data_IF_676394178543
#
_entry.id   IF_676394178543
#
_cell.length_a   1.000
_cell.length_b   1.000
_cell.length_c   1.000
_cell.angle_alpha   90.00
_cell.angle_beta   90.00
_cell.angle_gamma   90.00
#
_symmetry.space_group_name_H-M   'P 1'
#
loop_
_entity.id
_entity.type
_entity.pdbx_description
1 polymer ?
#
# COMPACT_ATOMS: atom_id res chain seq x y z
N UNK A 1 -31.28 -33.10 -29.77
CA UNK A 1 -29.64 -33.31 -28.98
C UNK A 1 -29.21 -35.32 -29.48
N UNK A 2 -27.67 -34.86 -29.73
CA UNK A 2 -27.21 -35.73 -29.53
C UNK A 2 -26.57 -36.65 -28.38
N UNK A 3 -26.33 -37.41 -27.86
CA UNK A 3 -26.36 -38.25 -26.78
C UNK A 3 -25.09 -37.61 -25.97
N UNK A 4 -23.65 -37.27 -26.19
CA UNK A 4 -22.95 -36.12 -25.84
C UNK A 4 -23.16 -35.40 -25.44
N UNK A 5 -24.00 -34.42 -26.30
CA UNK A 5 -24.94 -33.00 -25.95
C UNK A 5 -25.78 -33.23 -24.51
N UNK A 6 -26.58 -34.19 -24.62
CA UNK A 6 -27.41 -34.31 -23.29
C UNK A 6 -26.07 -34.56 -22.04
N UNK A 7 -25.37 -35.03 -22.15
CA UNK A 7 -24.12 -35.46 -20.97
C UNK A 7 -23.49 -33.90 -20.58
N UNK A 8 -22.99 -33.54 -22.11
CA UNK A 8 -22.44 -32.09 -21.69
C UNK A 8 -23.71 -30.83 -21.12
N UNK A 9 -24.93 -31.11 -21.80
CA UNK A 9 -25.83 -29.98 -20.61
C UNK A 9 -25.87 -30.64 -19.33
N UNK A 10 -26.29 -32.15 -18.86
CA UNK A 10 -26.08 -32.07 -17.71
C UNK A 10 -24.72 -31.67 -16.11
N UNK A 11 -23.75 -31.66 -17.01
CA UNK A 11 -22.50 -31.09 -16.70
C UNK A 11 -22.40 -29.21 -16.26
N UNK A 12 -23.03 -28.94 -17.43
CA UNK A 12 -23.03 -26.98 -17.67
C UNK A 12 -24.11 -26.95 -16.36
N UNK A 13 -25.30 -27.70 -16.37
CA UNK A 13 -26.35 -27.46 -15.29
C UNK A 13 -25.74 -27.66 -14.23
N UNK A 14 -24.87 -28.69 -13.63
CA UNK A 14 -24.35 -29.25 -12.68
C UNK A 14 -23.41 -27.70 -11.89
N UNK A 15 -22.24 -27.32 -13.01
CA UNK A 15 -21.44 -26.20 -12.62
C UNK A 15 -22.19 -25.23 -12.70
N UNK A 16 -23.26 -24.24 -13.19
CA UNK A 16 -24.56 -23.45 -12.90
C UNK A 16 -24.85 -23.44 -11.61
N UNK A 17 -25.72 -24.58 -10.98
CA UNK A 17 -26.21 -25.14 -9.62
C UNK A 17 -25.04 -24.66 -8.63
N UNK A 18 -23.87 -25.44 -8.87
CA UNK A 18 -22.51 -25.29 -7.74
C UNK A 18 -22.44 -23.71 -7.87
N UNK A 19 -22.46 -23.43 -8.92
CA UNK A 19 -21.94 -21.78 -8.86
C UNK A 19 -22.69 -20.89 -7.79
N UNK A 20 -24.17 -20.97 -8.12
CA UNK A 20 -25.13 -20.18 -7.48
C UNK A 20 -25.31 -20.74 -6.06
N UNK A 21 -25.52 -21.89 -5.86
CA UNK A 21 -25.08 -22.53 -4.23
C UNK A 21 -23.94 -21.57 -3.64
N UNK A 22 -23.27 -21.16 -4.41
CA UNK A 22 -21.76 -20.39 -3.86
C UNK A 22 -22.08 -19.33 -3.79
N UNK A 23 -22.67 -18.64 -4.32
CA UNK A 23 -22.85 -17.37 -4.37
C UNK A 23 -24.49 -16.53 -3.22
N UNK A 24 -25.44 -17.83 -3.09
CA UNK A 24 -26.02 -17.39 -2.06
C UNK A 24 -25.58 -17.94 -0.34
N UNK A 25 -24.60 -18.61 -0.59
CA UNK A 25 -23.41 -19.19 0.91
C UNK A 25 -22.72 -17.91 1.15
N UNK A 26 -21.76 -17.21 0.22
CA UNK A 26 -20.92 -15.97 0.40
C UNK A 26 -21.82 -14.80 1.60
N UNK A 27 -22.89 -14.53 1.43
CA UNK A 27 -23.50 -13.17 2.43
C UNK A 27 -23.20 -13.59 3.88
N UNK A 28 -23.34 -15.53 3.90
CA UNK A 28 -23.85 -16.23 5.54
C UNK A 28 -22.27 -16.65 5.57
N UNK A 29 -21.05 -16.71 4.53
CA UNK A 29 -19.52 -16.98 4.91
C UNK A 29 -19.33 -15.57 5.70
N UNK A 30 -19.31 -14.70 5.49
CA UNK A 30 -18.81 -13.01 5.63
C UNK A 30 -19.29 -12.49 6.97
N UNK A 31 -20.36 -12.91 7.65
CA UNK A 31 -21.32 -12.05 8.67
C UNK A 31 -20.23 -12.09 10.21
N UNK A 32 -18.93 -13.08 9.49
CA UNK A 32 -17.79 -12.79 10.69
C UNK A 32 -16.14 -12.95 10.42
N UNK A 33 -16.65 -13.18 8.85
CA UNK A 33 -15.03 -13.19 8.14
C UNK A 33 -14.10 -12.37 8.55
N UNK A 34 -12.79 -12.67 8.99
CA UNK A 34 -11.62 -12.23 9.86
C UNK A 34 -11.51 -10.53 8.30
N UNK A 35 -10.89 -9.70 8.65
CA UNK A 35 -10.59 -8.41 7.82
C UNK A 35 -9.07 -7.78 8.11
N UNK A 36 -8.80 -8.36 6.77
CA UNK A 36 -7.01 -8.23 6.16
C UNK A 36 -6.95 -6.94 5.62
N UNK A 37 -5.93 -6.29 6.69
CA UNK A 37 -5.64 -4.79 5.98
C UNK A 37 -4.44 -4.91 5.69
N UNK A 38 -4.21 -4.19 4.67
CA UNK A 38 -2.76 -3.42 4.33
C UNK A 38 -2.37 -2.07 4.60
N UNK A 39 -1.07 -1.91 5.26
CA UNK A 39 -1.08 -0.78 5.25
C UNK A 39 0.68 -0.09 4.38
N UNK A 40 1.08 1.33 4.45
CA UNK A 40 2.35 1.59 3.97
C UNK A 40 3.02 1.63 5.63
N UNK A 41 4.48 2.09 5.62
CA UNK A 41 4.98 1.89 6.71
C UNK A 41 4.61 3.14 7.75
N UNK A 42 4.91 4.58 7.26
CA UNK A 42 3.57 5.90 7.70
C UNK A 42 2.19 5.43 8.19
N UNK A 43 1.67 5.77 7.35
CA UNK A 43 0.24 5.18 7.43
C UNK A 43 -0.24 4.41 8.44
N UNK A 44 0.73 2.73 8.33
CA UNK A 44 0.27 1.57 9.76
C UNK A 44 1.13 2.50 10.95
N UNK A 45 2.32 3.11 10.65
CA UNK A 45 2.37 3.83 12.23
C UNK A 45 1.45 4.93 13.28
N UNK A 46 1.33 5.91 11.87
CA UNK A 46 0.71 7.25 12.44
C UNK A 46 -1.10 6.97 12.61
N UNK A 47 -1.35 6.51 11.40
CA UNK A 47 -2.88 6.78 10.98
C UNK A 47 -3.98 4.99 11.61
N UNK A 48 -3.30 4.29 10.80
CA UNK A 48 -4.20 3.26 10.88
C UNK A 48 -4.18 2.70 12.22
N UNK A 49 -3.44 2.49 13.62
CA UNK A 49 -4.01 2.15 14.71
C UNK A 49 -4.93 2.79 15.58
N UNK A 50 -5.31 4.00 15.74
CA UNK A 50 -6.60 5.33 15.81
C UNK A 50 -7.85 4.24 14.66
N UNK A 51 -7.62 4.24 13.67
CA UNK A 51 -8.72 3.77 12.92
C UNK A 51 -9.16 2.40 13.27
N UNK A 52 -7.88 1.48 13.72
CA UNK A 52 -8.64 0.17 13.78
C UNK A 52 -9.30 0.14 14.75
N UNK A 53 -8.97 0.70 16.08
CA UNK A 53 -9.47 0.38 17.79
C UNK A 53 -10.57 1.53 17.55
N UNK A 54 -11.06 2.28 16.58
CA UNK A 54 -12.64 3.09 16.15
C UNK A 54 -13.32 2.10 16.21
N UNK A 55 -12.80 0.88 14.84
CA UNK A 55 -13.78 0.33 13.99
C UNK A 55 -13.79 -0.81 14.88
N UNK A 56 -12.76 -1.49 15.81
CA UNK A 56 -13.21 -2.22 16.71
C UNK A 56 -14.03 -2.03 17.86
N UNK A 57 -14.08 -1.10 18.20
CA UNK A 57 -15.12 -0.51 19.26
C UNK A 57 -16.53 -0.73 18.48
N UNK A 58 -16.66 -0.54 17.69
CA UNK A 58 -18.00 -0.50 17.04
C UNK A 58 -18.61 -1.87 15.98
N UNK A 59 -17.57 -2.84 16.12
CA UNK A 59 -17.71 -3.93 15.13
C UNK A 59 -16.68 -4.75 15.86
N UNK A 60 -17.38 -5.31 17.36
CA UNK A 60 -15.97 -6.19 18.15
C UNK A 60 -16.18 -7.72 18.09
N UNK A 61 -17.02 -8.39 16.94
CA UNK A 61 -17.38 -9.38 16.44
C UNK A 61 -16.43 -9.74 15.17
N UNK A 62 -15.61 -8.68 14.89
CA UNK A 62 -15.17 -9.18 13.68
C UNK A 62 -13.42 -8.62 13.86
N UNK A 63 -12.74 -10.06 13.37
CA UNK A 63 -11.52 -9.98 14.00
C UNK A 63 -10.73 -9.46 12.93
N UNK A 64 -9.49 -8.41 12.90
CA UNK A 64 -8.67 -7.19 12.15
C UNK A 64 -7.35 -8.14 12.70
N UNK A 65 -6.84 -8.44 11.05
CA UNK A 65 -5.21 -8.18 10.80
C UNK A 65 -4.92 -7.53 10.31
N UNK A 66 -3.75 -7.15 10.33
CA UNK A 66 -2.85 -6.17 9.74
C UNK A 66 -1.54 -6.05 9.53
N UNK A 67 -1.11 -5.76 8.26
CA UNK A 67 -0.19 -6.28 7.84
C UNK A 67 0.52 -4.73 7.12
N UNK A 68 1.72 -4.61 7.65
CA UNK A 68 2.30 -3.23 7.55
C UNK A 68 4.23 -3.27 6.64
N UNK A 69 3.83 -2.99 5.64
CA UNK A 69 5.05 -3.13 4.59
C UNK A 69 5.02 -2.00 3.79
N UNK A 70 5.99 -1.81 2.71
CA UNK A 70 6.25 -0.68 2.23
C UNK A 70 5.12 -0.61 0.93
N UNK A 71 4.61 0.12 0.38
CA UNK A 71 3.38 0.08 -0.49
C UNK A 71 3.56 -0.91 -1.74
N UNK A 72 4.69 -0.93 -2.74
CA UNK A 72 4.96 -1.91 -3.72
C UNK A 72 4.63 -3.42 -2.86
N UNK A 73 5.21 -3.49 -1.56
CA UNK A 73 4.86 -5.21 -1.26
C UNK A 73 3.35 -5.48 -1.03
N UNK A 74 2.92 -4.09 -0.72
CA UNK A 74 1.31 -4.53 -0.13
C UNK A 74 0.32 -4.14 -1.14
N UNK A 75 0.69 -3.39 -2.45
CA UNK A 75 -0.12 -3.28 -3.80
C UNK A 75 0.13 -4.76 -4.26
N UNK A 76 0.59 -5.68 -4.37
CA UNK A 76 1.23 -7.06 -4.57
C UNK A 76 0.39 -7.72 -3.72
N UNK A 77 0.26 -7.70 -2.65
CA UNK A 77 -0.64 -8.33 -1.80
C UNK A 77 -2.35 -8.00 -2.46
N UNK A 78 -2.50 -6.98 -2.19
CA UNK A 78 -4.03 -6.63 -2.63
C UNK A 78 -4.32 -7.85 -4.15
N UNK A 79 -3.20 -7.62 -4.89
CA UNK A 79 -3.51 -8.29 -6.39
C UNK A 79 -3.61 -9.53 -6.05
N UNK A 80 -2.35 -10.36 -5.04
CA UNK A 80 -2.56 -11.39 -4.64
C UNK A 80 -4.16 -11.77 -3.75
N UNK A 81 -4.60 -11.46 -3.93
CA UNK A 81 -5.62 -11.26 -2.75
C UNK A 81 -5.68 -11.95 -1.18
N UNK A 82 -4.25 -11.33 -0.91
CA UNK A 82 -3.88 -11.83 0.34
C UNK A 82 -4.77 -10.81 1.59
N UNK A 83 -5.53 -9.53 1.31
CA UNK A 83 -5.49 -8.57 1.76
C UNK A 83 -7.12 -8.23 1.16
N UNK A 84 -7.59 -7.57 2.08
CA UNK A 84 -8.93 -7.13 1.51
C UNK A 84 -9.60 -5.83 0.69
N UNK A 85 -8.19 -4.80 1.66
CA UNK A 85 -8.23 -3.16 0.93
C UNK A 85 -6.57 -3.00 1.75
N UNK A 86 -6.50 -2.04 1.55
CA UNK A 86 -4.90 -1.31 2.19
C UNK A 86 -4.65 0.24 2.31
N UNK A 87 -4.54 0.82 3.00
CA UNK A 87 -4.03 2.18 3.25
C UNK A 87 -2.78 2.39 2.61
N UNK A 88 -2.17 2.89 1.44
CA UNK A 88 -1.43 3.18 1.12
C UNK A 88 -0.75 4.43 0.53
N UNK A 89 0.53 5.07 0.41
CA UNK A 89 1.18 6.23 0.04
C UNK A 89 1.47 6.33 -1.35
N UNK A 90 1.66 7.84 -1.95
CA UNK A 90 2.03 7.59 -3.46
C UNK A 90 0.81 7.43 -4.31
N UNK A 91 1.13 6.85 -5.79
CA UNK A 91 0.34 6.99 -6.58
C UNK A 91 -0.24 5.01 -6.62
N UNK A 92 -1.18 4.54 -6.68
CA UNK A 92 -1.23 3.09 -7.08
C UNK A 92 -1.23 2.73 -8.86
N UNK A 93 -0.18 2.33 -8.88
CA UNK A 93 -0.74 1.94 -10.57
C UNK A 93 -0.65 0.80 -11.16
N UNK A 94 -1.26 -0.09 -10.07
CA UNK A 94 -1.93 -1.52 -10.71
C UNK A 94 -3.19 -1.40 -11.38
N UNK A 95 -3.56 -1.43 -12.52
CA UNK A 95 -4.26 -1.82 -13.54
C UNK A 95 -5.74 -2.39 -12.53
N UNK A 96 -5.36 -3.08 -11.79
CA UNK A 96 -6.61 -4.01 -11.25
C UNK A 96 -7.05 -3.60 -9.96
N UNK A 97 -6.06 -2.83 -9.11
CA UNK A 97 -6.69 -1.74 -7.64
C UNK A 97 -7.37 -0.63 -8.13
N UNK A 98 -8.39 -0.99 -7.57
CA UNK A 98 -9.26 0.24 -7.49
C UNK A 98 -8.95 1.29 -6.27
N UNK A 99 -8.51 2.51 -6.21
CA UNK A 99 -8.08 3.44 -5.79
C UNK A 99 -8.66 4.89 -5.48
N UNK A 100 -8.79 5.16 -4.35
CA UNK A 100 -9.51 6.47 -3.44
C UNK A 100 -8.36 6.84 -3.10
N UNK A 101 -8.06 8.48 -3.45
CA UNK A 101 -7.57 9.76 -2.61
C UNK A 101 -8.65 10.31 -1.12
N UNK A 102 -7.73 9.70 0.10
CA UNK A 102 -8.91 9.82 0.93
C UNK A 102 -7.70 11.56 2.28
N UNK A 103 -6.43 11.68 1.35
CA UNK A 103 -5.83 12.19 2.35
C UNK A 103 -4.77 12.83 1.36
N UNK A 104 -4.27 14.35 1.23
CA UNK A 104 -3.23 14.96 1.10
C UNK A 104 -2.31 15.16 2.00
N UNK A 105 -0.27 14.68 1.50
CA UNK A 105 0.45 14.78 2.45
C UNK A 105 1.71 15.54 2.19
N UNK A 106 2.70 16.21 2.09
CA UNK A 106 3.32 17.04 2.07
C UNK A 106 5.00 16.37 2.47
N UNK A 107 5.84 15.39 1.29
CA UNK A 107 7.57 15.49 1.72
C UNK A 107 8.04 16.32 1.85
N UNK A 108 8.83 16.46 3.14
CA UNK A 108 9.60 17.59 3.67
C UNK A 108 10.86 16.82 3.90
N UNK A 109 12.46 17.74 3.10
CA UNK A 109 13.55 17.31 3.40
C UNK A 109 13.68 17.94 4.45
N UNK A 110 14.68 17.14 5.35
CA UNK A 110 14.98 16.89 6.64
C UNK A 110 16.81 17.47 6.58
N UNK A 111 17.24 17.99 7.60
CA UNK A 111 18.78 17.81 7.89
C UNK A 111 19.05 18.11 9.62
N UNK A 112 20.25 17.39 10.29
CA UNK A 112 20.31 17.72 11.54
C UNK A 112 20.71 19.59 11.21
N UNK A 113 20.46 20.09 12.81
CA UNK A 113 20.57 21.73 12.65
C UNK A 113 21.69 22.17 12.59
N UNK A 114 23.15 21.62 12.68
CA UNK A 114 24.59 22.34 12.18
C UNK A 114 24.71 21.88 10.91
N UNK A 115 23.10 20.87 9.94
CA UNK A 115 23.68 21.07 8.53
C UNK A 115 23.87 22.25 7.61
N UNK A 116 24.82 22.09 6.63
CA UNK A 116 25.14 23.14 6.18
C UNK A 116 24.24 24.03 5.42
N UNK A 117 23.57 23.01 4.69
CA UNK A 117 21.80 23.28 3.95
C UNK A 117 21.04 23.87 5.10
N UNK A 118 20.91 23.41 6.48
CA UNK A 118 19.89 23.59 7.09
C UNK A 118 20.07 25.23 7.52
N UNK A 119 21.17 26.45 7.38
CA UNK A 119 21.23 27.54 7.80
C UNK A 119 20.68 28.33 6.09
N UNK A 120 20.24 27.92 4.85
CA UNK A 120 20.11 28.35 4.04
C UNK A 120 18.65 28.66 3.81
N UNK A 121 17.69 29.60 3.63
CA UNK A 121 16.41 29.70 3.31
C UNK A 121 15.93 29.03 2.16
N UNK A 122 16.80 28.57 1.11
CA UNK A 122 16.22 27.42 0.01
C UNK A 122 17.07 26.66 -0.28
N UNK A 123 16.75 25.33 -0.72
CA UNK A 123 17.54 24.47 -1.08
C UNK A 123 17.10 24.12 -1.88
N UNK A 124 18.34 23.77 -3.49
CA UNK A 124 18.34 23.51 -4.87
C UNK A 124 18.07 22.01 -4.64
N UNK A 125 17.51 21.01 -5.90
CA UNK A 125 18.05 19.76 -5.90
C UNK A 125 19.43 19.39 -6.00
N UNK A 126 20.19 20.20 -6.98
CA UNK A 126 21.47 19.84 -6.90
C UNK A 126 22.17 20.67 -5.82
N UNK A 127 21.50 21.03 -4.79
CA UNK A 127 22.60 21.47 -3.52
C UNK A 127 21.99 20.22 -2.29
N UNK A 128 20.99 19.76 -2.61
CA UNK A 128 20.72 18.37 -2.30
C UNK A 128 21.19 17.66 -2.78
N UNK A 129 21.47 16.98 -3.61
CA UNK A 129 22.58 15.91 -4.55
C UNK A 129 23.50 16.40 -4.43
N UNK A 130 24.27 17.45 -4.06
CA UNK A 130 26.05 17.53 -3.24
C UNK A 130 26.12 16.93 -1.98
N UNK A 131 24.87 16.29 -1.00
CA UNK A 131 24.98 15.84 -0.09
C UNK A 131 25.22 14.31 0.02
N UNK A 132 25.23 13.82 1.03
CA UNK A 132 25.04 12.47 1.40
C UNK A 132 23.14 12.00 1.77
N UNK A 133 22.74 11.38 1.21
CA UNK A 133 21.32 11.32 0.83
C UNK A 133 20.64 10.23 1.58
N UNK A 134 19.97 10.22 2.63
CA UNK A 134 19.65 9.11 3.48
C UNK A 134 18.18 9.12 2.77
N UNK A 135 17.54 7.67 2.44
CA UNK A 135 16.28 7.60 1.74
C UNK A 135 15.91 5.96 2.25
N UNK A 136 14.52 6.10 2.13
CA UNK A 136 13.70 4.66 2.04
C UNK A 136 14.21 3.75 0.94
N UNK A 137 13.81 2.69 1.28
CA UNK A 137 14.72 1.36 0.57
C UNK A 137 13.06 1.04 -0.75
N UNK A 138 13.81 0.46 -1.85
CA UNK A 138 13.08 0.46 -3.18
C UNK A 138 11.58 0.13 -2.86
N UNK A 139 10.03 0.41 -3.46
CA UNK A 139 9.51 -0.01 -3.46
C UNK A 139 8.63 0.93 -1.99
N UNK A 140 8.97 2.01 -1.99
CA UNK A 140 8.61 3.29 -0.32
C UNK A 140 7.79 4.14 -1.58
N UNK A 141 6.67 4.41 -1.37
CA UNK A 141 6.14 5.31 -2.50
C UNK A 141 6.83 6.89 -2.26
N UNK A 142 7.18 7.01 -0.56
CA UNK A 142 8.15 8.71 -0.43
C UNK A 142 9.68 8.32 -1.59
N UNK A 143 10.21 7.41 -1.21
CA UNK A 143 11.24 7.80 -2.12
C UNK A 143 10.83 7.67 -3.72
N UNK A 144 10.16 6.73 -4.21
CA UNK A 144 9.86 6.94 -5.70
C UNK A 144 9.32 8.57 -6.18
N UNK A 145 8.52 8.82 -5.20
CA UNK A 145 8.33 10.30 -4.99
C UNK A 145 9.93 11.55 -5.46
N UNK A 146 10.62 10.70 -4.60
CA UNK A 146 11.76 11.98 -4.22
C UNK A 146 12.48 11.49 -5.48
N UNK A 147 12.97 10.13 -6.12
CA UNK A 147 13.82 9.73 -6.90
C UNK A 147 13.03 10.46 -8.52
N UNK A 148 11.86 10.31 -8.59
CA UNK A 148 11.08 11.24 -9.75
C UNK A 148 11.40 12.48 -9.91
N UNK A 149 11.23 12.99 -8.58
CA UNK A 149 11.81 14.69 -8.50
C UNK A 149 13.44 15.14 -9.15
N UNK A 150 14.05 14.37 -8.27
CA UNK A 150 15.56 14.65 -9.17
C UNK A 150 15.48 14.08 -10.84
N UNK A 151 14.67 13.16 -10.67
CA UNK A 151 15.04 12.65 -12.37
C UNK A 151 14.73 13.77 -12.96
N UNK A 152 13.33 14.41 -12.49
CA UNK A 152 12.86 15.55 -13.56
C UNK A 152 13.50 17.09 -13.63
N UNK A 153 14.84 17.02 -12.54
CA UNK A 153 15.80 17.83 -12.92
C UNK A 153 16.57 17.24 -13.63
N UNK A 154 16.96 16.12 -13.69
CA UNK A 154 17.98 15.83 -14.95
C UNK A 154 19.24 15.13 -13.79
N UNK A 155 19.19 15.10 -12.62
CA UNK A 155 19.99 14.85 -11.23
C UNK A 155 19.61 12.87 -11.20
N UNK A 156 20.33 12.25 -11.26
CA UNK A 156 20.83 11.19 -10.70
C UNK A 156 20.91 10.91 -9.59
N UNK A 157 20.64 10.36 -8.63
CA UNK A 157 21.02 10.16 -6.99
C UNK A 157 21.09 8.75 -6.77
N UNK A 158 21.81 8.67 -5.50
CA UNK A 158 22.30 6.88 -4.93
C UNK A 158 22.32 7.46 -3.65
N UNK A 159 21.41 7.08 -2.71
CA UNK A 159 21.70 7.02 -0.96
C UNK A 159 22.62 6.67 -0.92
N UNK A 160 23.05 7.06 0.19
CA UNK A 160 24.39 6.85 1.42
C UNK A 160 24.33 6.18 2.15
N UNK A 161 23.01 6.08 2.75
CA UNK A 161 22.00 5.34 3.68
C UNK A 161 21.00 4.94 2.77
N UNK A 162 20.22 3.41 3.09
CA UNK A 162 18.98 3.45 2.87
C UNK A 162 18.42 2.29 4.09
N UNK A 163 17.36 2.59 4.51
CA UNK A 163 16.41 2.13 5.50
C UNK A 163 14.92 1.79 5.22
N UNK A 164 14.49 0.97 5.78
CA UNK A 164 12.92 0.43 5.80
C UNK A 164 12.39 1.46 6.84
N UNK A 165 12.62 2.17 7.55
CA UNK A 165 12.64 2.91 8.43
C UNK A 165 12.44 4.61 8.57
N UNK A 166 11.81 4.89 8.53
CA UNK A 166 12.07 6.55 8.26
C UNK A 166 12.22 6.88 9.76
N UNK A 167 12.09 6.31 10.90
CA UNK A 167 12.65 6.40 12.32
C UNK A 167 14.40 6.66 12.55
N UNK A 168 14.59 6.02 11.45
CA UNK A 168 16.65 5.26 11.39
C UNK A 168 16.92 6.32 10.55
N UNK A 169 15.99 6.75 10.08
CA UNK A 169 16.91 7.76 8.77
C UNK A 169 16.55 9.54 9.38
N UNK A 170 16.39 9.65 10.23
CA UNK A 170 16.04 10.21 10.88
C UNK A 170 16.79 11.14 12.46
N UNK A 171 16.92 9.76 12.60
CA UNK A 171 18.34 9.85 14.12
C UNK A 171 19.46 9.86 14.08
#
# INVERSE_FOLDING_TARGET
>A
PTKNGHRFYEYALHIVSLFSEMENKIPAWDANAPLHIGSSITLGTCLLPSLVKVYQEQHPEIKIYVTVKNTGTIEQAVVDNQLDFALVEGTVTHPEIISEVFSADTLCMVAAPGHPLAANRTVTLADAASCPLLLREPGSAGREIVESLFLSGGIQIAPAWESVSTLALIR
#
